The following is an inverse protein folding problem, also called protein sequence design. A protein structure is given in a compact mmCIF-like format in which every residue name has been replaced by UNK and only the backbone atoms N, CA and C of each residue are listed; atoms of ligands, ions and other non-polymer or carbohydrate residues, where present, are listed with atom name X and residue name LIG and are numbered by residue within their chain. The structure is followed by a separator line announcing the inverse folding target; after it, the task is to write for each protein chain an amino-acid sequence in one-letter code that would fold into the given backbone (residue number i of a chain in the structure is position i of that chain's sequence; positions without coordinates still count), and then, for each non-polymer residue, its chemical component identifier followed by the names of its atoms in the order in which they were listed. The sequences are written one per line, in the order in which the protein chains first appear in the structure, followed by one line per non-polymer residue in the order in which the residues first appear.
data_IF_652244194983
#
_entry.id   IF_652244194983
#
_cell.length_a   1.000
_cell.length_b   1.000
_cell.length_c   1.000
_cell.angle_alpha   90.00
_cell.angle_beta   90.00
_cell.angle_gamma   90.00
#
_symmetry.space_group_name_H-M   'P 1'
#
loop_
_entity.id
_entity.type
_entity.pdbx_description
1 polymer ?
#
# COMPACT_ATOMS: atom_id res chain seq x y z
N UNK A 1 -3.23 -24.17 -4.40
CA UNK A 1 -3.17 -22.46 -3.73
C UNK A 1 -1.89 -22.52 -4.03
N UNK A 2 -1.16 -21.33 -4.68
CA UNK A 2 0.26 -20.82 -4.59
C UNK A 2 0.76 -20.35 -3.80
N UNK A 3 0.95 -20.35 -2.93
CA UNK A 3 1.25 -19.02 -1.86
C UNK A 3 2.88 -18.50 -1.78
N UNK A 4 2.92 -17.59 -2.92
CA UNK A 4 3.88 -17.04 -2.50
C UNK A 4 4.41 -16.46 -1.38
N UNK A 5 6.03 -16.72 -1.54
CA UNK A 5 6.68 -16.54 -0.35
C UNK A 5 7.55 -15.54 -0.56
N UNK A 6 7.49 -14.29 -0.29
CA UNK A 6 8.16 -13.09 -0.17
C UNK A 6 9.16 -13.65 1.01
N UNK A 7 10.38 -13.88 0.36
CA UNK A 7 11.91 -13.81 0.98
C UNK A 7 12.30 -12.75 1.22
N UNK A 8 11.58 -11.60 1.32
CA UNK A 8 12.76 -10.07 1.29
C UNK A 8 12.33 -10.15 2.92
N UNK A 9 12.53 -11.37 3.57
CA UNK A 9 13.33 -11.25 4.76
C UNK A 9 14.45 -12.10 5.39
N UNK A 10 15.23 -12.06 3.92
CA UNK A 10 16.64 -12.89 4.08
C UNK A 10 17.43 -11.86 4.32
N UNK A 11 17.80 -10.58 4.66
CA UNK A 11 18.60 -9.85 4.89
C UNK A 11 19.20 -10.31 5.95
N UNK A 12 20.29 -11.24 5.65
CA UNK A 12 21.52 -11.66 6.91
C UNK A 12 22.15 -10.38 7.25
N UNK A 13 22.11 -9.42 8.01
CA UNK A 13 22.94 -8.81 8.53
C UNK A 13 22.44 -9.42 10.28
N UNK A 14 23.67 -9.98 10.35
CA UNK A 14 24.05 -10.72 11.83
C UNK A 14 23.76 -12.52 11.89
N UNK A 15 24.34 -13.24 12.31
CA UNK A 15 24.39 -14.84 12.81
C UNK A 15 23.97 -14.69 13.79
N UNK A 16 22.82 -15.17 14.02
CA UNK A 16 22.59 -16.10 15.14
C UNK A 16 20.87 -15.43 15.96
N UNK A 17 19.88 -15.31 15.71
CA UNK A 17 18.56 -15.20 15.89
C UNK A 17 18.06 -16.19 15.74
N UNK A 18 16.64 -16.45 16.93
CA UNK A 18 16.20 -18.03 16.31
C UNK A 18 14.75 -17.35 15.18
N UNK A 19 14.80 -16.68 14.71
CA UNK A 19 13.97 -16.16 13.89
C UNK A 19 14.16 -17.30 12.60
N UNK A 20 14.91 -18.03 12.30
CA UNK A 20 15.43 -19.01 11.46
C UNK A 20 14.61 -20.40 11.37
N UNK A 21 14.29 -20.57 12.96
CA UNK A 21 13.35 -21.60 12.98
C UNK A 21 11.51 -21.73 12.36
N UNK A 22 11.32 -20.47 12.06
CA UNK A 22 9.67 -20.81 11.85
C UNK A 22 10.04 -20.26 10.29
N UNK A 23 11.06 -19.80 9.44
CA UNK A 23 10.78 -20.24 8.17
C UNK A 23 11.35 -21.75 7.54
N UNK A 24 12.13 -22.17 8.45
CA UNK A 24 12.40 -23.80 7.85
C UNK A 24 11.09 -24.70 8.57
N UNK A 25 10.12 -24.06 9.24
CA UNK A 25 8.76 -24.97 9.83
C UNK A 25 7.43 -24.72 8.68
N UNK A 26 7.59 -23.09 8.17
CA UNK A 26 6.83 -23.03 7.11
C UNK A 26 7.27 -23.31 5.57
N UNK A 27 8.40 -23.95 5.56
CA UNK A 27 9.36 -24.22 4.26
C UNK A 27 9.06 -25.95 3.97
N UNK A 28 8.39 -26.38 5.58
CA UNK A 28 8.52 -28.19 5.46
C UNK A 28 7.00 -28.24 5.10
N UNK A 29 6.13 -27.26 5.79
CA UNK A 29 4.63 -27.61 5.50
C UNK A 29 3.62 -26.93 4.53
N UNK A 30 4.35 -26.33 3.32
CA UNK A 30 3.20 -26.52 2.12
C UNK A 30 4.61 -26.34 0.73
N UNK A 31 4.10 -26.44 -0.22
CA UNK A 31 4.45 -26.73 -1.78
C UNK A 31 5.26 -25.38 -2.20
N UNK A 32 6.19 -25.49 -1.72
CA UNK A 32 7.47 -23.84 -1.98
C UNK A 32 7.75 -24.26 -3.75
N UNK A 33 7.39 -23.35 -4.57
CA UNK A 33 7.75 -23.02 -6.18
C UNK A 33 9.26 -22.68 -6.14
N UNK A 34 9.46 -22.00 -5.57
CA UNK A 34 11.08 -21.46 -5.90
C UNK A 34 11.65 -20.88 -4.68
N UNK A 35 12.70 -20.81 -3.97
CA UNK A 35 13.71 -20.54 -3.20
C UNK A 35 14.83 -19.54 -3.74
N UNK A 36 15.36 -18.88 -3.62
CA UNK A 36 16.46 -18.04 -3.81
C UNK A 36 17.50 -17.45 -2.74
N UNK A 37 18.76 -17.78 -2.51
CA UNK A 37 19.49 -16.68 -1.76
C UNK A 37 20.45 -16.00 -2.06
N UNK A 38 20.58 -14.69 -2.04
CA UNK A 38 21.20 -13.76 -2.62
C UNK A 38 21.98 -13.01 -1.72
N UNK A 39 23.41 -12.95 -1.95
CA UNK A 39 23.98 -12.58 -1.02
C UNK A 39 23.89 -10.70 -1.65
N UNK A 40 23.59 -9.78 -0.23
CA UNK A 40 23.39 -8.65 -0.50
C UNK A 40 24.57 -7.58 0.14
N UNK A 41 25.29 -6.70 -0.36
CA UNK A 41 26.19 -5.70 0.46
C UNK A 41 25.13 -4.05 0.59
N UNK A 42 24.63 -3.79 1.45
CA UNK A 42 24.49 -2.42 2.16
C UNK A 42 24.97 -1.61 1.35
N UNK A 43 24.97 -0.42 0.52
CA UNK A 43 26.02 0.24 0.04
C UNK A 43 26.12 1.07 1.01
N UNK A 44 27.46 1.06 1.15
CA UNK A 44 28.27 2.01 2.14
C UNK A 44 28.92 3.09 1.82
N UNK A 45 29.18 4.00 2.47
CA UNK A 45 29.78 5.40 2.24
C UNK A 45 31.42 4.60 1.21
N UNK A 46 31.20 5.55 0.00
CA UNK A 46 32.10 5.00 -1.23
C UNK A 46 33.44 5.85 -1.02
N UNK A 47 34.65 5.71 -0.87
CA UNK A 47 35.72 6.50 -1.30
C UNK A 47 35.68 6.97 -2.83
N UNK A 48 35.95 7.54 -3.79
CA UNK A 48 36.26 7.69 -4.99
C UNK A 48 37.77 8.10 -5.34
N UNK A 49 38.48 7.52 -6.05
CA UNK A 49 39.31 7.68 -6.24
C UNK A 49 40.11 8.31 -7.99
N UNK A 50 40.09 9.58 -8.01
CA UNK A 50 40.66 10.66 -9.49
C UNK A 50 40.90 9.73 -10.41
N UNK A 51 40.50 9.58 -11.28
CA UNK A 51 41.47 9.07 -12.61
C UNK A 51 41.30 10.35 -13.52
N UNK A 52 42.36 10.19 -14.59
CA UNK A 52 42.41 11.68 -15.16
C UNK A 52 41.89 10.92 -16.67
N UNK A 53 41.41 9.81 -17.05
CA UNK A 53 40.90 9.59 -18.67
C UNK A 53 39.43 9.19 -18.06
N UNK A 54 38.44 9.31 -19.04
CA UNK A 54 37.67 8.73 -19.12
C UNK A 54 37.72 7.69 -19.84
N UNK A 55 37.42 6.54 -19.49
CA UNK A 55 37.30 5.17 -19.68
C UNK A 55 36.16 4.65 -20.54
N UNK A 56 35.97 3.95 -21.68
CA UNK A 56 35.17 3.26 -22.58
C UNK A 56 33.85 2.67 -21.00
N UNK A 57 34.54 1.96 -19.87
CA UNK A 57 33.45 2.12 -19.22
C UNK A 57 32.68 2.32 -18.52
N UNK A 58 32.87 4.27 -18.67
CA UNK A 58 31.99 4.84 -18.05
C UNK A 58 30.65 5.27 -19.16
N UNK A 59 31.19 5.59 -20.57
CA UNK A 59 30.35 5.65 -21.31
C UNK A 59 29.32 3.97 -21.37
N UNK A 60 29.70 2.33 -21.19
CA UNK A 60 29.64 1.94 -21.21
C UNK A 60 28.27 1.38 -20.12
N UNK A 61 28.29 2.23 -19.04
CA UNK A 61 27.83 2.55 -17.83
C UNK A 61 26.27 3.09 -18.16
N UNK A 62 26.55 3.75 -18.71
CA UNK A 62 25.64 5.14 -19.58
C UNK A 62 24.84 4.10 -20.79
N UNK A 63 25.38 3.49 -21.16
CA UNK A 63 24.58 2.41 -22.34
C UNK A 63 23.83 1.05 -22.04
N UNK A 64 24.61 0.37 -21.10
CA UNK A 64 24.11 -1.00 -20.64
C UNK A 64 23.40 -0.86 -19.66
N UNK A 65 23.43 0.02 -18.83
CA UNK A 65 22.32 0.24 -17.20
C UNK A 65 22.68 -1.07 -16.47
N UNK A 66 21.60 -0.80 -15.69
CA UNK A 66 21.53 -1.86 -14.32
C UNK A 66 20.40 -2.74 -14.21
N UNK A 67 20.49 -3.72 -14.07
CA UNK A 67 19.12 -4.65 -13.90
C UNK A 67 18.43 -4.45 -12.17
N UNK A 68 17.93 -3.49 -12.31
CA UNK A 68 17.47 -3.00 -10.57
C UNK A 68 16.19 -3.67 -10.16
N UNK A 69 15.88 -4.17 -8.84
CA UNK A 69 14.77 -4.72 -8.68
C UNK A 69 14.29 -4.19 -7.30
N UNK A 70 12.91 -3.85 -7.53
CA UNK A 70 12.31 -3.12 -5.93
C UNK A 70 11.55 -4.44 -5.10
N UNK A 71 11.76 -4.20 -4.07
CA UNK A 71 10.95 -5.05 -3.26
C UNK A 71 10.68 -4.08 -2.05
N UNK A 72 9.62 -4.97 -1.83
CA UNK A 72 9.06 -4.21 -0.11
C UNK A 72 8.86 -5.18 1.11
N UNK A 73 8.40 -4.77 2.06
CA UNK A 73 8.53 -5.35 3.45
C UNK A 73 7.78 -4.70 4.37
N UNK A 74 6.21 -5.20 4.57
CA UNK A 74 5.56 -4.21 5.68
C UNK A 74 5.97 -4.22 6.62
N UNK A 75 5.52 -2.91 7.92
CA UNK A 75 6.12 -3.05 8.82
C UNK A 75 5.70 -4.09 9.99
N UNK A 76 6.52 -4.48 10.55
CA UNK A 76 6.22 -5.35 12.19
C UNK A 76 5.37 -5.34 12.52
N UNK A 77 4.20 -6.20 12.65
CA UNK A 77 2.94 -6.00 13.46
C UNK A 77 2.74 -5.22 14.85
N UNK A 78 4.42 -5.31 15.55
CA UNK A 78 4.84 -5.05 17.01
C UNK A 78 5.06 -3.65 16.53
N UNK A 79 5.34 -2.45 15.38
CA UNK A 79 5.43 -1.39 15.15
C UNK A 79 3.88 -0.55 15.49
N UNK A 80 2.81 -1.03 15.84
CA UNK A 80 1.55 -0.70 15.72
C UNK A 80 0.67 -0.49 14.33
N UNK A 81 1.63 -0.04 13.81
CA UNK A 81 1.73 0.23 12.15
C UNK A 81 1.08 -1.21 11.45
N UNK A 82 -0.47 -1.05 10.89
CA UNK A 82 -1.39 -2.05 10.65
C UNK A 82 -0.95 -1.74 9.30
N UNK A 83 -1.23 -2.55 8.15
CA UNK A 83 -1.53 -2.84 7.25
C UNK A 83 -3.40 -2.84 7.00
N UNK A 84 -3.38 -2.00 5.99
CA UNK A 84 -5.30 -1.27 5.89
C UNK A 84 -5.19 -2.28 4.33
N UNK A 85 -6.34 -2.10 4.35
CA UNK A 85 -6.80 -2.94 2.77
C UNK A 85 -8.32 -1.89 2.05
N UNK A 86 -8.73 -1.62 1.24
CA UNK A 86 -9.93 -1.50 0.52
C UNK A 86 -10.19 -2.12 -0.79
N UNK A 87 -11.47 -2.10 -0.84
CA UNK A 87 -11.69 -2.47 -2.25
C UNK A 87 -12.42 -1.16 -3.50
N UNK A 88 -11.83 -1.17 -4.25
CA UNK A 88 -12.64 -0.05 -5.09
C UNK A 88 -13.59 -0.50 -6.13
N UNK A 89 -14.72 -0.10 -5.82
CA UNK A 89 -15.99 -0.75 -6.04
C UNK A 89 -16.60 0.76 -7.04
N UNK A 90 -17.04 -0.27 -8.26
CA UNK A 90 -17.71 0.66 -8.97
C UNK A 90 -19.02 -0.19 -9.26
N UNK A 91 -20.15 0.96 -9.48
CA UNK A 91 -21.41 -0.02 -10.17
C UNK A 91 -21.60 -1.11 -9.14
N UNK A 92 -21.41 -1.19 -8.17
CA UNK A 92 -21.72 -2.39 -6.86
C UNK A 92 -20.66 -3.37 -7.08
N UNK A 93 -19.71 -3.24 -8.00
CA UNK A 93 -18.77 -4.60 -8.32
C UNK A 93 -17.51 -4.30 -7.97
N UNK A 94 -16.51 -4.72 -7.20
CA UNK A 94 -15.45 -4.83 -6.81
C UNK A 94 -14.01 -4.71 -8.27
N UNK A 95 -13.06 -3.80 -8.48
CA UNK A 95 -12.96 -3.78 -9.43
C UNK A 95 -10.93 -3.88 -9.36
N UNK A 96 -10.87 -3.32 -8.43
CA UNK A 96 -9.27 -3.26 -7.43
C UNK A 96 -8.92 -3.57 -6.05
N UNK A 97 -7.91 -3.91 -5.78
CA UNK A 97 -7.97 -3.96 -4.38
C UNK A 97 -6.72 -3.15 -3.89
N UNK A 98 -6.97 -2.34 -2.84
CA UNK A 98 -5.73 -1.51 -2.36
C UNK A 98 -5.21 -2.00 -0.72
N UNK A 99 -3.68 -2.29 -0.94
CA UNK A 99 -3.29 -2.73 0.56
C UNK A 99 -2.18 -1.54 0.47
N UNK A 100 -2.64 -0.43 1.58
CA UNK A 100 -1.86 0.56 2.26
C UNK A 100 -1.17 0.15 3.90
N UNK A 101 0.25 0.37 3.68
CA UNK A 101 1.21 0.07 4.21
C UNK A 101 2.06 1.31 4.96
N UNK A 102 1.59 1.49 6.18
CA UNK A 102 2.68 2.94 6.33
C UNK A 102 4.07 2.58 6.93
N UNK A 103 5.24 2.85 6.89
CA UNK A 103 6.13 3.16 7.21
C UNK A 103 6.98 1.80 6.64
N UNK A 104 6.41 1.51 5.19
CA UNK A 104 7.20 0.03 4.98
C UNK A 104 8.57 0.19 4.51
N UNK A 105 9.67 -1.20 4.42
CA UNK A 105 10.65 -0.79 4.02
C UNK A 105 10.53 -0.74 2.87
N UNK A 106 11.07 -0.01 1.87
CA UNK A 106 11.56 -0.33 -0.16
C UNK A 106 12.99 -0.62 -0.07
N UNK A 107 13.05 -1.55 -0.44
CA UNK A 107 14.77 -2.15 -1.01
C UNK A 107 14.54 -2.26 -2.35
N UNK A 108 16.31 -1.47 -2.98
CA UNK A 108 16.34 -1.41 -4.38
C UNK A 108 17.63 -2.26 -4.48
N UNK A 109 17.66 -3.45 -5.12
CA UNK A 109 18.46 -4.53 -5.25
C UNK A 109 18.92 -4.51 -6.64
N UNK A 110 20.37 -4.17 -6.92
CA UNK A 110 20.95 -3.77 -8.21
C UNK A 110 21.78 -5.09 -8.73
N UNK A 111 20.97 -5.59 -9.19
CA UNK A 111 22.03 -7.05 -10.00
C UNK A 111 23.34 -7.17 -10.95
N UNK A 112 23.45 -6.13 -11.00
CA UNK A 112 24.79 -5.67 -12.12
C UNK A 112 24.07 -5.17 -13.44
N UNK A 113 25.17 -5.14 -14.79
CA UNK A 113 24.70 -5.10 -15.86
C UNK A 113 23.39 -5.42 -16.40
N UNK A 114 22.58 -4.79 -16.80
CA UNK A 114 21.75 -5.87 -17.78
C UNK A 114 21.38 -6.33 -19.02
N UNK A 115 22.37 -6.33 -19.72
CA UNK A 115 22.98 -7.04 -21.33
C UNK A 115 24.03 -7.68 -21.18
N UNK A 116 24.99 -7.98 -20.39
CA UNK A 116 25.81 -8.86 -20.09
C UNK A 116 25.40 -10.52 -19.39
N UNK A 117 25.66 -11.90 -20.37
CA UNK A 117 26.10 -13.04 -19.87
C UNK A 117 27.56 -13.03 -18.41
N UNK A 118 27.00 -11.92 -17.69
CA UNK A 118 27.82 -12.03 -16.52
C UNK A 118 27.75 -13.08 -15.55
N UNK A 119 28.29 -12.98 -14.88
CA UNK A 119 27.78 -13.46 -12.84
C UNK A 119 26.34 -12.13 -12.57
N UNK A 120 25.94 -12.75 -11.74
CA UNK A 120 25.11 -11.31 -11.40
C UNK A 120 25.98 -10.66 -10.36
N UNK A 121 25.90 -9.68 -9.96
CA UNK A 121 26.15 -8.64 -8.77
C UNK A 121 27.53 -8.21 -9.06
N UNK A 122 28.66 -7.68 -8.32
CA UNK A 122 29.67 -6.79 -8.38
C UNK A 122 30.95 -7.90 -7.85
N UNK A 123 31.66 -7.90 -8.15
CA UNK A 123 33.11 -8.82 -7.56
C UNK A 123 33.70 -7.35 -7.04
N UNK A 124 33.60 -7.66 -5.42
CA UNK A 124 33.91 -6.90 -4.25
C UNK A 124 35.87 -7.41 -3.68
N UNK A 125 36.46 -7.28 -3.34
CA UNK A 125 37.67 -7.50 -2.44
C UNK A 125 37.41 -7.06 -0.79
N UNK A 126 36.93 -8.41 -0.42
CA UNK A 126 36.26 -7.99 0.81
C UNK A 126 37.76 -7.27 2.21
N UNK A 127 38.68 -7.95 1.55
CA UNK A 127 39.75 -7.11 3.01
C UNK A 127 39.87 -5.47 2.47
N UNK A 128 39.75 -4.96 1.37
CA UNK A 128 40.25 -3.89 0.83
C UNK A 128 38.87 -3.17 0.57
N UNK A 129 37.76 -3.70 0.09
CA UNK A 129 36.25 -2.53 -0.10
C UNK A 129 36.45 -2.43 -1.85
N UNK A 130 37.72 -2.81 -2.40
CA UNK A 130 38.00 -2.48 -3.90
C UNK A 130 36.72 -3.20 -4.41
N UNK A 131 36.02 -2.65 -5.50
CA UNK A 131 35.08 -3.20 -6.66
C UNK A 131 36.14 -3.57 -8.00
N UNK A 132 36.55 -4.59 -8.04
CA UNK A 132 37.33 -5.39 -8.80
C UNK A 132 36.46 -5.56 -10.35
N UNK A 133 37.57 -4.53 -11.33
CA UNK A 133 36.61 -5.08 -12.91
C UNK A 133 37.27 -6.35 -13.46
N UNK A 134 36.76 -7.27 -14.49
CA UNK A 134 36.79 -9.01 -14.96
C UNK A 134 38.44 -8.54 -15.19
N UNK A 135 39.01 -7.52 -15.68
CA UNK A 135 40.50 -7.41 -15.97
C UNK A 135 41.43 -7.89 -14.83
N UNK A 136 41.04 -7.30 -13.44
CA UNK A 136 41.74 -7.70 -12.58
C UNK A 136 42.08 -9.15 -11.78
N UNK A 137 41.09 -9.80 -12.30
CA UNK A 137 40.91 -11.31 -11.88
C UNK A 137 41.81 -12.25 -12.58
N UNK A 138 42.11 -11.20 -14.04
CA UNK A 138 43.28 -12.79 -14.89
C UNK A 138 44.43 -12.09 -14.67
N UNK A 139 44.69 -11.05 -13.24
CA UNK A 139 46.42 -11.07 -12.80
C UNK A 139 46.89 -12.12 -11.35
N UNK A 140 47.61 -12.88 -12.11
CA UNK A 140 48.01 -13.48 -10.73
C UNK A 140 48.59 -13.04 -9.78
N UNK A 141 47.77 -12.76 -8.41
CA UNK A 141 47.82 -12.00 -6.87
C UNK A 141 49.59 -13.15 -6.42
N UNK A 142 50.11 -11.89 -6.45
CA UNK A 142 51.90 -12.69 -5.63
C UNK A 142 51.57 -13.76 -4.74
N UNK A 143 52.58 -14.66 -4.62
CA UNK A 143 52.58 -15.95 -3.70
C UNK A 143 52.57 -15.75 -2.28
N UNK A 144 53.02 -14.36 -1.88
CA UNK A 144 52.46 -13.99 -0.51
C UNK A 144 51.10 -14.21 -0.27
N UNK A 145 50.29 -14.17 -0.91
CA UNK A 145 48.75 -13.90 -0.56
C UNK A 145 47.77 -15.50 -0.05
N UNK A 146 48.79 -15.83 0.73
CA UNK A 146 48.48 -17.47 1.27
C UNK A 146 47.11 -17.57 1.84
N UNK A 147 47.11 -15.90 3.08
CA UNK A 147 45.69 -16.15 3.66
C UNK A 147 45.02 -14.82 3.07
N UNK A 148 44.86 -14.30 2.02
CA UNK A 148 44.00 -13.82 1.72
C UNK A 148 42.22 -13.72 0.97
N UNK A 149 41.12 -13.04 1.80
CA UNK A 149 39.88 -13.34 1.58
C UNK A 149 39.68 -13.59 0.17
N UNK A 150 39.17 -14.72 -0.72
CA UNK A 150 38.89 -14.79 -1.88
C UNK A 150 37.81 -13.08 -2.30
N UNK A 151 37.45 -12.99 -3.14
CA UNK A 151 36.81 -11.60 -3.60
C UNK A 151 35.69 -12.33 -3.75
N UNK A 152 34.39 -11.51 -3.24
CA UNK A 152 32.86 -12.10 -3.85
C UNK A 152 32.11 -11.47 -4.36
N UNK A 153 31.32 -11.64 -5.32
CA UNK A 153 30.53 -11.52 -6.07
C UNK A 153 29.22 -11.11 -5.72
N UNK A 154 28.76 -9.62 -5.03
CA UNK A 154 27.81 -9.16 -4.16
C UNK A 154 26.64 -8.16 -5.24
N UNK A 155 25.87 -8.35 -5.01
CA UNK A 155 24.76 -7.19 -5.00
C UNK A 155 24.80 -6.26 -4.14
N UNK A 156 24.61 -5.02 -4.84
CA UNK A 156 24.36 -3.75 -4.06
C UNK A 156 22.87 -3.64 -3.51
N UNK A 157 22.31 -3.08 -2.66
CA UNK A 157 21.29 -2.59 -2.27
C UNK A 157 21.48 -1.18 -1.54
N UNK A 158 20.32 -0.47 -2.01
CA UNK A 158 19.87 0.20 -0.57
C UNK A 158 18.19 -0.07 0.11
N UNK A 159 18.27 0.71 0.69
CA UNK A 159 16.76 0.89 1.52
C UNK A 159 16.07 1.58 2.21
N UNK A 160 14.88 2.38 2.30
CA UNK A 160 14.07 3.45 3.40
C UNK A 160 12.86 2.83 2.97
N UNK A 161 12.53 3.45 4.43
CA UNK A 161 11.15 3.39 5.11
C UNK A 161 9.99 4.61 4.87
N UNK A 162 9.24 4.01 3.96
CA UNK A 162 8.26 4.50 3.11
C UNK A 162 6.66 4.01 2.94
N UNK A 163 5.97 5.44 3.10
CA UNK A 163 4.48 4.70 2.72
C UNK A 163 4.12 4.24 1.50
N UNK A 164 2.92 3.25 1.43
CA UNK A 164 3.24 2.01 0.07
C UNK A 164 1.68 1.99 -0.13
N UNK A 165 1.43 1.59 -1.14
CA UNK A 165 -0.05 1.47 -1.60
C UNK A 165 -0.11 0.40 -3.01
N UNK A 166 -0.36 -0.83 -2.69
CA UNK A 166 -0.04 -1.90 -3.36
C UNK A 166 -1.55 -1.76 -4.07
N UNK A 167 -1.78 -1.70 -5.61
CA UNK A 167 -3.23 -1.80 -6.45
C UNK A 167 -3.13 -2.93 -7.42
N UNK A 168 -3.81 -4.13 -6.57
CA UNK A 168 -4.28 -5.24 -7.39
C UNK A 168 -5.68 -5.46 -8.16
N UNK A 169 -5.24 -5.57 -9.29
CA UNK A 169 -6.34 -6.49 -10.05
C UNK A 169 -7.19 -7.16 -10.17
N UNK A 170 -8.46 -7.09 -9.51
CA UNK A 170 -9.33 -8.45 -8.98
C UNK A 170 -9.73 -9.30 -10.65
N UNK A 171 -9.89 -8.64 -11.66
CA UNK A 171 -10.04 -9.36 -12.94
C UNK A 171 -8.71 -10.22 -13.45
N UNK A 172 -8.22 -11.17 -13.57
CA UNK A 172 -7.60 -11.82 -14.14
C UNK A 172 -7.07 -11.52 -15.67
N UNK A 173 -7.76 -11.00 -16.36
CA UNK A 173 -7.57 -10.80 -17.81
C UNK A 173 -6.98 -9.49 -17.91
N UNK A 174 -7.08 -7.98 -17.05
CA UNK A 174 -6.67 -7.22 -16.46
C UNK A 174 -5.12 -7.26 -16.13
N UNK A 175 -5.46 -8.31 -15.29
CA UNK A 175 -3.96 -8.59 -14.38
C UNK A 175 -3.08 -9.18 -15.43
N UNK A 176 -3.40 -10.17 -16.12
CA UNK A 176 -2.09 -10.54 -16.75
C UNK A 176 -1.97 -9.99 -18.40
N UNK A 177 -2.43 -8.45 -18.69
CA UNK A 177 -2.28 -8.22 -19.83
C UNK A 177 -1.28 -6.83 -19.55
N UNK A 178 0.15 -6.85 -19.98
CA UNK A 178 1.12 -5.94 -19.88
C UNK A 178 0.62 -4.68 -20.39
N UNK A 179 -0.08 -4.24 -21.44
CA UNK A 179 -0.82 -3.25 -21.82
C UNK A 179 -1.34 -2.09 -20.97
N UNK A 180 -2.44 -3.09 -20.64
CA UNK A 180 -3.53 -2.61 -19.58
C UNK A 180 -2.55 -2.09 -18.18
N UNK A 181 -1.47 -3.01 -17.87
CA UNK A 181 -0.90 -2.65 -16.46
C UNK A 181 0.16 -1.66 -16.96
N UNK A 182 0.86 -1.36 -17.54
CA UNK A 182 1.71 -0.17 -18.04
C UNK A 182 0.91 0.61 -18.20
N UNK A 183 0.30 1.18 -18.82
CA UNK A 183 -0.49 2.31 -19.75
C UNK A 183 -1.53 2.76 -18.13
N UNK A 184 -1.90 1.96 -17.64
CA UNK A 184 -2.77 1.93 -15.88
C UNK A 184 -1.85 2.81 -15.01
N UNK A 185 -0.51 1.97 -14.93
CA UNK A 185 0.72 2.83 -14.02
C UNK A 185 1.09 4.06 -14.25
N UNK A 186 1.25 4.58 -15.71
CA UNK A 186 1.50 5.78 -15.94
C UNK A 186 0.33 6.90 -15.49
N UNK A 187 -0.83 6.68 -16.23
CA UNK A 187 -2.31 7.28 -16.28
C UNK A 187 -2.64 7.31 -14.55
N UNK A 188 -2.41 6.37 -13.97
CA UNK A 188 -2.63 7.10 -12.45
C UNK A 188 -1.67 7.38 -11.67
N UNK A 189 -0.09 7.11 -12.03
CA UNK A 189 0.81 8.16 -11.25
C UNK A 189 0.61 9.41 -11.63
N UNK A 190 0.68 9.69 -13.51
CA UNK A 190 -0.02 11.22 -13.39
C UNK A 190 -0.92 12.15 -13.14
N UNK A 191 -2.30 11.47 -12.70
CA UNK A 191 -3.68 11.29 -12.37
C UNK A 191 -3.21 11.65 -10.70
N UNK A 192 -2.37 10.83 -9.85
CA UNK A 192 -2.36 11.08 -8.67
C UNK A 192 -1.50 12.50 -8.57
N UNK A 193 -0.42 12.75 -9.35
CA UNK A 193 0.51 14.08 -9.25
C UNK A 193 -0.13 15.42 -9.35
N UNK A 194 -0.89 15.31 -10.24
CA UNK A 194 -2.15 16.01 -10.87
C UNK A 194 -3.12 16.69 -9.98
N UNK A 195 -3.54 15.81 -9.14
CA UNK A 195 -4.68 15.80 -8.37
C UNK A 195 -4.24 16.62 -7.00
N UNK A 196 -2.94 15.80 -6.39
CA UNK A 196 -2.65 16.27 -5.53
C UNK A 196 -1.21 17.12 -5.42
N UNK A 197 -1.28 18.16 -6.82
CA UNK A 197 -0.16 18.66 -7.31
C UNK A 197 1.47 18.17 -6.32
N UNK A 198 1.68 16.73 -6.91
CA UNK A 198 3.06 16.61 -6.40
C UNK A 198 4.43 16.89 -7.53
N UNK A 199 5.15 17.14 -7.69
CA UNK A 199 6.85 16.55 -8.26
C UNK A 199 6.70 15.57 -8.95
N UNK A 200 7.34 15.12 -9.54
CA UNK A 200 7.49 13.61 -10.45
C UNK A 200 8.27 12.92 -9.26
N UNK A 201 9.28 13.51 -9.16
CA UNK A 201 10.20 12.48 -7.85
C UNK A 201 9.52 12.59 -6.62
N UNK A 202 8.17 12.61 -6.27
CA UNK A 202 7.31 12.54 -4.76
C UNK A 202 6.88 11.36 -4.83
N UNK A 203 6.40 11.07 -5.89
CA UNK A 203 5.59 9.63 -6.11
C UNK A 203 6.53 8.63 -6.88
N UNK A 204 6.63 7.54 -6.53
CA UNK A 204 7.57 6.44 -7.04
C UNK A 204 6.74 5.31 -7.54
N UNK A 205 6.80 4.51 -8.65
CA UNK A 205 5.95 3.51 -8.99
C UNK A 205 6.94 2.27 -9.43
N UNK A 206 6.58 0.97 -9.38
CA UNK A 206 6.51 0.22 -10.07
C UNK A 206 5.80 -1.06 -9.84
N UNK A 207 6.08 -1.56 -11.05
CA UNK A 207 5.29 -3.78 -11.34
C UNK A 207 5.38 -4.42 -10.59
N UNK A 208 5.02 -4.92 -9.45
CA UNK A 208 5.98 -6.60 -8.51
C UNK A 208 4.82 -7.25 -8.31
N UNK A 209 5.45 -8.67 -8.12
CA UNK A 209 4.92 -9.87 -8.26
C UNK A 209 5.07 -10.34 -9.26
N UNK A 210 3.95 -11.92 -9.65
CA UNK A 210 3.46 -12.63 -10.57
C UNK A 210 2.45 -13.34 -10.85
N UNK A 211 1.92 -13.29 -11.43
CA UNK A 211 0.43 -14.22 -11.71
C UNK A 211 -0.64 -13.54 -10.91
N UNK A 212 -0.93 -14.19 -9.73
CA UNK A 212 -2.35 -13.42 -8.97
C UNK A 212 -1.97 -12.56 -7.97
N UNK A 213 0.01 -12.45 -8.20
CA UNK A 213 0.22 -11.37 -7.32
C UNK A 213 0.97 -10.19 -7.74
N UNK A 214 0.38 -9.67 -9.09
CA UNK A 214 0.82 -9.23 -9.64
C UNK A 214 -0.14 -7.19 -9.59
N UNK A 215 0.63 -6.80 -9.05
CA UNK A 215 0.30 -5.45 -8.61
C UNK A 215 1.15 -4.36 -9.19
N UNK A 216 0.58 -3.08 -8.90
CA UNK A 216 1.00 -1.22 -9.13
C UNK A 216 1.53 -1.09 -7.55
N UNK A 217 2.57 -0.87 -7.09
CA UNK A 217 3.52 -0.19 -6.37
C UNK A 217 3.12 1.06 -6.43
N UNK A 218 2.80 1.99 -5.40
CA UNK A 218 3.22 3.36 -5.74
C UNK A 218 4.14 3.50 -4.24
N UNK A 219 4.46 4.44 -3.70
CA UNK A 219 5.41 4.79 -2.56
C UNK A 219 5.39 6.49 -2.32
N UNK A 220 5.26 6.72 -1.49
CA UNK A 220 5.91 8.54 -1.23
C UNK A 220 7.79 8.55 -1.22
N UNK A 221 8.28 8.92 -2.28
CA UNK A 221 9.60 8.98 -2.59
C UNK A 221 9.99 10.67 -1.66
N UNK A 222 9.31 11.20 -1.27
CA UNK A 222 9.43 12.83 -0.84
C UNK A 222 10.18 12.37 0.65
N UNK A 223 11.27 13.05 1.20
CA UNK A 223 11.79 13.41 2.48
C UNK A 223 10.51 13.39 3.46
N UNK A 224 10.04 12.11 4.22
CA UNK A 224 8.66 12.53 5.11
C UNK A 224 7.54 12.13 3.99
N UNK A 225 6.46 12.21 4.64
CA UNK A 225 5.20 11.54 4.37
C UNK A 225 4.53 12.88 4.03
N UNK A 226 3.89 12.42 2.53
CA UNK A 226 3.06 13.27 2.04
C UNK A 226 1.80 13.31 2.46
N UNK A 227 1.43 11.86 2.74
CA UNK A 227 0.28 11.31 3.33
C UNK A 227 -1.16 11.63 2.33
N UNK A 228 -0.70 11.31 1.53
CA UNK A 228 -1.38 11.45 -0.13
C UNK A 228 -1.87 9.86 -0.60
N UNK A 229 -1.24 9.06 -0.30
CA UNK A 229 -1.23 7.42 -0.21
C UNK A 229 -2.47 7.39 0.64
N UNK A 230 -2.63 7.82 1.64
CA UNK A 230 -3.09 7.56 2.95
C UNK A 230 -4.66 8.10 2.49
N UNK A 231 -4.71 9.08 1.89
CA UNK A 231 -5.67 10.25 1.68
C UNK A 231 -6.69 9.16 0.62
N UNK A 232 -6.30 8.51 -0.29
CA UNK A 232 -6.79 7.56 -1.59
C UNK A 232 -7.18 6.36 -0.66
N UNK A 233 -6.80 6.10 0.65
CA UNK A 233 -7.34 4.81 1.07
C UNK A 233 -8.71 5.50 2.29
N UNK A 234 -8.38 6.68 2.61
CA UNK A 234 -9.55 7.12 3.76
C UNK A 234 -10.43 7.94 3.00
N UNK A 235 -10.30 9.01 1.88
CA UNK A 235 -10.79 9.74 1.35
C UNK A 235 -11.94 8.47 0.58
N UNK A 236 -13.48 8.58 0.34
CA UNK A 236 -13.93 7.31 -0.62
C UNK A 236 -14.13 7.72 -1.87
N UNK A 237 -14.03 9.18 -2.30
CA UNK A 237 -14.25 9.74 -3.46
C UNK A 237 -12.13 9.63 -4.32
N UNK A 238 -11.24 10.24 -3.02
CA UNK A 238 -10.38 10.30 -4.04
C UNK A 238 -9.89 9.95 -4.51
N UNK A 239 -9.60 8.67 -5.03
CA UNK A 239 -8.97 7.60 -6.64
C UNK A 239 -10.11 8.19 -7.57
N UNK A 240 -11.47 8.08 -7.20
CA UNK A 240 -12.14 8.45 -8.00
C UNK A 240 -12.08 9.99 -9.04
N UNK A 241 -11.71 11.03 -8.69
CA UNK A 241 -10.40 12.30 -8.12
C UNK A 241 -9.80 12.25 -9.39
N UNK A 242 -8.80 10.89 -8.71
CA UNK A 242 -7.29 11.08 -9.56
C UNK A 242 -7.77 10.05 -11.32
N UNK A 243 -8.70 9.19 -10.39
CA UNK A 243 -8.89 8.72 -12.19
C UNK A 243 -9.42 9.68 -13.55
N UNK A 244 -10.29 10.97 -12.97
CA UNK A 244 -11.45 11.66 -13.86
C UNK A 244 -9.94 12.37 -13.81
N UNK A 245 -8.42 12.93 -13.08
CA UNK A 245 -7.45 13.46 -13.78
C UNK A 245 -6.62 12.70 -14.56
N UNK A 246 -6.65 11.56 -14.55
CA UNK A 246 -5.96 10.21 -15.33
C UNK A 246 -6.44 10.14 -16.42
N UNK A 247 -7.83 10.35 -16.72
CA UNK A 247 -8.71 10.42 -17.75
C UNK A 247 -8.69 11.45 -18.65
N UNK A 248 -8.98 12.81 -18.11
CA UNK A 248 -8.43 14.32 -18.88
C UNK A 248 -7.12 14.19 -19.10
N UNK A 249 -5.95 13.23 -18.60
CA UNK A 249 -4.77 13.26 -19.34
C UNK A 249 -4.64 12.41 -20.25
N UNK A 250 -5.05 11.21 -20.48
CA UNK A 250 -5.19 10.53 -21.76
C UNK A 250 -6.35 10.99 -22.73
N UNK A 251 -6.19 12.60 -22.81
CA UNK A 251 -7.17 13.22 -23.53
C UNK A 251 -8.90 12.52 -23.73
N UNK A 252 -9.21 12.21 -22.58
CA UNK A 252 -10.93 11.73 -22.69
C UNK A 252 -11.63 12.50 -21.86
N UNK A 253 -12.88 13.13 -22.60
CA UNK A 253 -13.95 13.77 -21.83
C UNK A 253 -14.30 13.08 -20.41
N UNK A 254 -15.23 13.28 -19.22
CA UNK A 254 -15.56 12.76 -18.65
C UNK A 254 -16.15 11.24 -18.74
N UNK A 255 -16.95 11.70 -19.95
CA UNK A 255 -18.06 10.67 -20.55
C UNK A 255 -17.23 9.44 -21.32
N UNK A 256 -15.93 9.53 -21.25
CA UNK A 256 -15.30 8.96 -21.75
C UNK A 256 -14.60 9.16 -23.40
N UNK A 257 -15.66 10.12 -23.97
CA UNK A 257 -15.44 10.93 -25.01
C UNK A 257 -13.81 11.18 -25.69
N UNK A 258 -13.44 10.81 -26.96
CA UNK A 258 -12.35 11.81 -26.98
C UNK A 258 -12.33 12.92 -27.38
N UNK A 259 -11.58 13.80 -26.58
CA UNK A 259 -11.22 15.07 -27.09
C UNK A 259 -10.43 15.22 -28.69
N UNK A 260 -10.80 16.81 -28.98
CA UNK A 260 -10.08 16.91 -30.36
C UNK A 260 -9.03 17.26 -30.36
N UNK A 261 -7.71 16.40 -30.34
CA UNK A 261 -6.55 16.37 -30.76
C UNK A 261 -6.09 15.11 -30.86
N UNK A 262 -4.81 15.36 -31.65
CA UNK A 262 -4.41 14.25 -32.73
C UNK A 262 -3.46 13.30 -31.63
N UNK A 263 -3.76 12.28 -30.93
CA UNK A 263 -3.23 11.39 -30.39
C UNK A 263 -3.71 9.93 -30.03
N UNK A 264 -2.74 8.95 -30.96
CA UNK A 264 -3.27 7.68 -31.17
C UNK A 264 -3.09 6.64 -29.92
N UNK A 265 -1.98 6.36 -29.93
CA UNK A 265 -1.61 4.89 -28.91
C UNK A 265 -1.59 5.90 -27.57
N UNK A 266 -0.74 6.67 -28.06
CA UNK A 266 0.11 7.27 -26.81
C UNK A 266 1.03 8.72 -27.22
N UNK A 267 1.33 10.20 -26.46
CA UNK A 267 2.12 11.40 -26.45
C UNK A 267 2.82 11.63 -25.30
N UNK A 268 3.52 12.26 -25.31
CA UNK A 268 4.13 13.05 -24.09
C UNK A 268 3.56 13.83 -23.37
N UNK A 269 2.35 14.52 -23.63
CA UNK A 269 1.67 15.14 -23.07
C UNK A 269 0.70 14.00 -22.15
N UNK A 270 0.39 12.64 -22.26
CA UNK A 270 -0.22 11.78 -22.20
C UNK A 270 0.46 10.32 -21.08
N UNK A 271 0.98 9.42 -21.41
CA UNK A 271 1.38 8.51 -20.87
C UNK A 271 2.88 8.52 -21.08
N UNK A 272 3.71 8.58 -22.45
CA UNK A 272 4.95 8.75 -22.95
C UNK A 272 5.84 9.81 -21.52
N UNK A 273 7.05 9.07 -21.75
CA UNK A 273 8.17 9.91 -20.38
C UNK A 273 9.63 9.56 -21.11
N UNK A 274 10.26 11.00 -21.01
CA UNK A 274 12.11 9.84 -21.05
C UNK A 274 12.34 8.78 -20.15
N UNK A 275 11.40 8.12 -19.21
CA UNK A 275 11.63 7.70 -18.06
C UNK A 275 11.10 6.14 -18.78
N UNK A 276 10.20 6.26 -19.45
CA UNK A 276 9.48 5.25 -19.65
C UNK A 276 9.87 4.55 -20.90
N UNK A 277 10.48 5.06 -22.40
CA UNK A 277 10.59 5.29 -23.20
C UNK A 277 11.04 3.27 -23.86
N UNK A 278 12.06 2.31 -22.74
CA UNK A 278 11.59 0.51 -23.18
C UNK A 278 10.28 0.51 -22.88
N UNK A 279 9.82 0.52 -22.47
CA UNK A 279 8.22 0.11 -22.53
C UNK A 279 6.69 1.47 -23.01
N UNK A 280 7.60 1.93 -23.86
CA UNK A 280 6.74 2.93 -24.89
C UNK A 280 5.62 2.03 -26.00
N UNK A 281 6.47 1.17 -26.41
CA UNK A 281 5.64 -0.17 -26.60
C UNK A 281 4.43 -0.92 -25.85
N UNK A 282 4.54 -0.70 -24.74
CA UNK A 282 3.11 -1.32 -24.08
C UNK A 282 2.13 0.01 -23.80
N UNK A 283 2.20 1.40 -24.32
CA UNK A 283 1.42 2.28 -23.64
C UNK A 283 0.50 2.46 -24.73
N UNK A 284 -0.94 2.22 -24.06
CA UNK A 284 -2.01 2.53 -24.93
C UNK A 284 -3.35 3.20 -24.31
N UNK A 285 -3.04 4.38 -24.39
CA UNK A 285 -4.77 5.27 -23.58
C UNK A 285 -5.88 4.25 -23.88
N UNK A 286 -6.02 3.88 -24.75
CA UNK A 286 -7.25 3.36 -25.07
C UNK A 286 -7.78 1.97 -24.59
N UNK A 287 -6.49 0.85 -24.38
CA UNK A 287 -6.75 0.07 -23.47
C UNK A 287 -7.09 0.00 -22.26
N UNK A 288 -6.81 1.72 -21.78
CA UNK A 288 -7.40 2.11 -20.45
C UNK A 288 -8.76 2.67 -20.28
N UNK A 289 -9.10 3.30 -21.02
CA UNK A 289 -10.11 4.67 -21.56
C UNK A 289 -11.36 3.80 -20.47
N UNK A 290 -12.13 2.85 -20.59
CA UNK A 290 -13.24 2.04 -20.17
C UNK A 290 -12.87 1.73 -18.36
N UNK A 291 -11.71 1.65 -17.94
CA UNK A 291 -11.54 1.00 -16.62
C UNK A 291 -11.36 2.57 -16.17
N UNK A 292 -10.27 3.65 -16.76
CA UNK A 292 -10.76 4.58 -16.44
C UNK A 292 -12.01 5.30 -16.15
N UNK A 293 -12.84 5.23 -17.17
CA UNK A 293 -13.63 5.70 -16.83
C UNK A 293 -14.91 5.07 -15.80
N UNK A 294 -14.62 3.78 -15.41
CA UNK A 294 -15.26 2.95 -14.74
C UNK A 294 -14.69 3.32 -13.51
N UNK A 295 -13.23 3.85 -13.32
CA UNK A 295 -12.75 4.72 -11.91
C UNK A 295 -13.66 5.68 -11.59
N UNK A 296 -13.70 6.69 -12.46
CA UNK A 296 -14.25 7.93 -12.50
C UNK A 296 -15.63 8.03 -11.35
N UNK A 297 -16.17 6.55 -11.51
CA UNK A 297 -17.53 6.65 -10.78
C UNK A 297 -17.18 5.98 -9.70
N UNK A 298 -16.38 5.30 -9.01
CA UNK A 298 -15.24 4.10 -8.09
C UNK A 298 -15.68 4.88 -6.51
N UNK A 299 -15.54 4.19 -5.62
CA UNK A 299 -15.54 4.23 -4.43
C UNK A 299 -14.67 3.28 -3.63
N UNK A 300 -13.67 3.87 -2.91
CA UNK A 300 -12.44 2.96 -2.31
C UNK A 300 -13.39 2.98 -0.55
N UNK A 301 -13.83 1.33 0.02
CA UNK A 301 -14.76 1.05 0.84
C UNK A 301 -13.54 0.04 1.47
N UNK A 302 -13.42 0.54 2.72
CA UNK A 302 -12.34 -0.20 3.43
C UNK A 302 -12.87 -1.90 3.98
N UNK A 303 -11.91 -2.73 4.07
CA UNK A 303 -12.29 -4.06 4.56
C UNK A 303 -11.85 -3.76 5.81
N UNK A 304 -13.05 -4.44 6.67
CA UNK A 304 -12.71 -4.33 8.23
C UNK A 304 -12.79 -5.40 8.78
N UNK A 305 -12.18 -5.73 9.80
CA UNK A 305 -11.78 -6.93 10.59
C UNK A 305 -12.55 -6.80 11.79
N UNK A 306 -13.22 -7.87 12.87
CA UNK A 306 -13.99 -7.12 13.98
C UNK A 306 -12.57 -8.20 14.99
N UNK A 307 -12.58 -7.29 16.21
CA UNK A 307 -12.24 -7.61 17.39
C UNK A 307 -11.76 -9.58 17.60
N UNK A 308 -12.85 -9.94 17.37
CA UNK A 308 -13.15 -11.42 17.49
C UNK A 308 -12.30 -12.65 15.98
N UNK A 309 -11.96 -11.72 15.27
CA UNK A 309 -11.32 -12.49 13.81
C UNK A 309 -10.34 -11.50 13.05
N UNK A 310 -9.08 -11.48 12.66
CA UNK A 310 -8.25 -11.16 12.03
C UNK A 310 -8.42 -10.85 10.40
N UNK A 311 -9.41 -11.64 10.08
CA UNK A 311 -10.12 -11.46 8.79
C UNK A 311 -10.79 -10.71 8.69
N UNK A 312 -10.13 -10.16 6.81
CA UNK A 312 -10.84 -8.74 6.61
C UNK A 312 -11.95 -9.34 5.67
N UNK A 313 -13.58 -8.50 6.16
CA UNK A 313 -14.66 -8.71 5.57
C UNK A 313 -14.56 -7.50 4.49
N UNK A 314 -15.42 -8.11 3.36
CA UNK A 314 -15.92 -6.89 2.70
C UNK A 314 -16.89 -5.71 3.36
N UNK A 315 -17.04 -4.40 2.70
CA UNK A 315 -17.88 -3.75 3.38
C UNK A 315 -19.49 -4.31 3.45
N UNK A 316 -19.99 -4.71 2.79
CA UNK A 316 -21.00 -5.55 2.54
C UNK A 316 -21.29 -6.40 3.54
N UNK A 317 -20.16 -7.46 3.40
CA UNK A 317 -20.38 -8.34 4.74
C UNK A 317 -19.90 -8.20 5.60
N UNK A 318 -19.16 -6.89 6.00
CA UNK A 318 -19.11 -6.51 7.28
C UNK A 318 -20.36 -5.71 7.78
N UNK A 319 -21.19 -5.09 7.35
CA UNK A 319 -22.63 -4.56 6.95
C UNK A 319 -23.19 -5.18 7.70
N UNK A 320 -23.57 -6.42 6.97
CA UNK A 320 -23.94 -7.84 7.56
C UNK A 320 -23.98 -8.44 8.60
N UNK A 321 -22.78 -8.04 8.58
CA UNK A 321 -22.04 -8.89 10.11
C UNK A 321 -22.63 -8.13 11.29
N UNK A 322 -22.77 -6.75 10.92
CA UNK A 322 -23.14 -5.95 12.42
C UNK A 322 -24.62 -5.73 12.57
N UNK A 323 -25.49 -5.26 11.06
CA UNK A 323 -26.91 -5.87 11.31
C UNK A 323 -27.40 -6.81 11.99
N UNK A 324 -26.92 -8.01 11.54
CA UNK A 324 -27.45 -9.20 12.76
C UNK A 324 -27.21 -9.18 14.14
N UNK A 325 -26.21 -8.88 14.57
CA UNK A 325 -25.74 -8.38 15.82
C UNK A 325 -26.60 -6.91 16.33
N UNK A 326 -27.06 -6.05 15.70
CA UNK A 326 -28.12 -4.74 16.26
C UNK A 326 -29.03 -5.63 17.02
N UNK A 327 -29.38 -4.90 18.29
CA UNK A 327 -30.83 -5.65 18.86
C UNK A 327 -31.67 -4.57 19.23
N UNK A 328 -31.47 -3.37 19.00
CA UNK A 328 -32.37 -2.13 19.21
C UNK A 328 -32.52 -1.70 17.88
N UNK A 329 -33.83 -0.91 17.50
CA UNK A 329 -34.77 -0.54 16.07
C UNK A 329 -33.68 0.82 16.42
N UNK A 330 -33.26 1.14 17.70
CA UNK A 330 -32.14 2.68 17.05
C UNK A 330 -30.94 2.28 16.95
N UNK A 331 -30.24 1.09 17.13
CA UNK A 331 -28.97 0.76 16.53
C UNK A 331 -28.75 0.46 14.98
N UNK A 332 -29.84 -0.10 14.96
CA UNK A 332 -30.42 -0.39 13.26
C UNK A 332 -30.53 0.97 12.73
N UNK A 333 -31.51 1.91 12.88
CA UNK A 333 -31.44 2.93 12.62
C UNK A 333 -30.02 3.93 12.38
N UNK A 334 -29.56 3.46 13.54
CA UNK A 334 -28.10 4.63 13.18
C UNK A 334 -26.94 3.90 12.45
N UNK A 335 -27.10 2.47 12.32
CA UNK A 335 -26.06 1.60 11.40
C UNK A 335 -26.76 1.71 10.06
N UNK A 336 -27.91 2.27 9.80
CA UNK A 336 -28.47 2.53 8.06
C UNK A 336 -28.05 3.75 8.17
N UNK A 337 -28.04 4.97 8.94
CA UNK A 337 -27.71 6.03 8.98
C UNK A 337 -26.14 6.19 8.32
N UNK A 338 -25.24 5.55 9.31
CA UNK A 338 -23.71 5.63 8.69
C UNK A 338 -23.86 4.99 7.53
N UNK A 339 -24.33 3.79 7.03
CA UNK A 339 -24.39 3.49 5.76
C UNK A 339 -24.56 4.57 4.70
N UNK A 340 -25.77 4.85 4.72
CA UNK A 340 -26.14 5.75 3.94
C UNK A 340 -25.47 7.26 3.24
N UNK A 341 -24.74 7.38 4.91
CA UNK A 341 -24.18 8.76 4.36
C UNK A 341 -22.66 8.81 4.36
N UNK A 342 -22.32 7.10 4.64
CA UNK A 342 -20.56 6.79 4.12
C UNK A 342 -20.07 7.33 5.24
N UNK A 343 -20.28 7.29 6.17
CA UNK A 343 -19.51 7.21 7.59
C UNK A 343 -18.74 5.77 8.39
N UNK A 344 -17.52 6.07 8.50
CA UNK A 344 -16.74 4.53 8.70
C UNK A 344 -17.99 3.99 9.77
N UNK A 345 -17.73 2.46 9.67
CA UNK A 345 -18.64 1.52 10.51
C UNK A 345 -17.65 1.34 11.43
N UNK A 346 -18.22 0.88 12.18
CA UNK A 346 -18.10 -0.14 13.89
C UNK A 346 -17.22 -1.29 13.89
N UNK A 347 -15.92 -1.74 14.03
CA UNK A 347 -15.60 -2.64 14.06
C UNK A 347 -16.32 -3.90 14.84
N UNK A 348 -17.36 -3.83 15.80
CA UNK A 348 -17.88 -4.42 16.29
C UNK A 348 -19.13 -3.72 16.58
N UNK A 349 -20.10 -5.10 17.05
CA UNK A 349 -21.46 -4.44 17.46
C UNK A 349 -21.67 -5.42 18.98
N UNK A 350 -22.16 -4.97 19.78
CA UNK A 350 -22.51 -5.40 21.10
C UNK A 350 -21.42 -6.00 21.82
N UNK A 351 -20.65 -5.02 21.91
CA UNK A 351 -19.11 -5.68 22.48
C UNK A 351 -19.49 -5.50 24.24
N UNK A 352 -19.49 -7.05 24.76
CA UNK A 352 -19.07 -6.78 25.92
C UNK A 352 -17.78 -6.66 26.54
N UNK A 353 -17.73 -6.18 27.46
CA UNK A 353 -16.54 -6.03 28.59
C UNK A 353 -16.72 -6.47 29.36
N UNK A 354 -15.33 -6.95 30.34
CA UNK A 354 -15.82 -7.94 31.83
C UNK A 354 -15.59 -6.43 32.74
N UNK A 355 -15.09 -5.41 32.82
CA UNK A 355 -14.51 -4.45 33.68
C UNK A 355 -14.23 -3.52 33.15
N UNK A 356 -15.75 -2.14 33.82
CA UNK A 356 -16.59 -2.40 34.52
C UNK A 356 -17.27 -3.76 33.40
N UNK A 357 -17.96 -4.18 33.96
CA UNK A 357 -19.18 -5.12 33.11
C UNK A 357 -20.36 -4.60 32.36
N UNK A 358 -20.07 -4.18 31.49
CA UNK A 358 -20.94 -3.33 30.05
C UNK A 358 -21.14 -4.15 28.45
N UNK A 359 -22.20 -4.11 27.99
CA UNK A 359 -22.32 -4.26 26.59
C UNK A 359 -22.41 -3.04 25.91
N UNK A 360 -21.14 -2.63 24.99
CA UNK A 360 -21.50 -1.29 24.55
C UNK A 360 -21.81 -1.94 22.83
N UNK A 361 -22.71 -0.62 22.76
CA UNK A 361 -23.71 -1.16 21.23
C UNK A 361 -23.21 -0.94 19.96
N UNK A 362 -21.82 -0.19 19.98
CA UNK A 362 -21.13 0.09 18.61
C UNK A 362 -19.68 0.11 19.14
N UNK A 363 -18.49 -0.73 18.95
CA UNK A 363 -16.94 -1.08 19.31
C UNK A 363 -16.23 -0.16 17.64
N UNK A 364 -15.63 0.94 18.63
CA UNK A 364 -14.47 1.39 16.90
C UNK A 364 -12.91 1.05 17.71
N UNK A 365 -12.49 0.59 16.92
CA UNK A 365 -10.98 0.02 17.30
C UNK A 365 -9.78 1.60 17.61
N UNK A 366 -9.27 2.22 18.95
CA UNK A 366 -8.64 0.89 19.12
C UNK A 366 -9.51 0.87 20.59
N UNK A 367 -10.46 1.93 20.87
CA UNK A 367 -10.25 2.13 22.33
C UNK A 367 -11.90 2.92 22.58
N UNK A 368 -12.67 2.71 21.60
CA UNK A 368 -14.00 3.91 21.12
C UNK A 368 -15.31 3.02 21.48
N UNK A 369 -16.02 3.17 22.66
CA UNK A 369 -17.47 2.72 22.75
C UNK A 369 -18.16 3.53 22.62
N UNK A 370 -19.38 3.43 21.83
CA UNK A 370 -20.74 3.82 21.15
C UNK A 370 -21.96 3.35 21.95
N UNK A 371 -22.57 4.16 23.16
CA UNK A 371 -23.83 3.70 23.55
C UNK A 371 -25.33 4.28 22.16
N UNK A 372 -26.15 3.83 22.01
CA UNK A 372 -27.28 4.36 21.55
C UNK A 372 -28.43 4.28 22.60
N UNK A 373 -28.37 5.30 23.29
CA UNK A 373 -29.38 5.75 24.31
C UNK A 373 -31.04 6.26 23.94
N UNK A 374 -31.58 5.11 23.82
CA UNK A 374 -33.19 4.64 23.06
C UNK A 374 -34.12 5.34 24.85
N UNK A 375 -35.31 5.75 24.48
CA UNK A 375 -36.17 6.18 25.64
C UNK A 375 -36.19 5.55 26.66
N UNK A 376 -36.12 4.05 26.87
CA UNK A 376 -36.13 3.48 28.47
C UNK A 376 -34.60 4.29 29.23
N UNK A 377 -33.69 4.92 28.49
CA UNK A 377 -32.74 5.65 29.17
C UNK A 377 -33.02 6.86 29.90
N UNK A 378 -34.30 7.59 29.81
CA UNK A 378 -34.82 9.14 29.84
C UNK A 378 -35.16 9.15 31.36
N UNK A 379 -35.53 7.79 32.42
CA UNK A 379 -35.77 7.49 33.74
C UNK A 379 -34.56 8.01 34.17
N UNK A 380 -34.76 8.90 35.55
CA UNK A 380 -33.70 9.98 36.02
C UNK A 380 -32.59 8.54 36.82
N UNK A 381 -33.29 7.58 37.30
CA UNK A 381 -32.75 6.27 38.04
C UNK A 381 -31.52 5.59 36.97
N UNK A 382 -32.18 5.20 36.13
CA UNK A 382 -31.38 4.68 34.58
C UNK A 382 -29.99 6.07 34.22
N UNK A 383 -30.58 6.94 34.08
CA UNK A 383 -29.32 8.16 33.97
C UNK A 383 -27.87 8.02 34.64
N UNK A 384 -28.36 8.02 35.62
CA UNK A 384 -27.43 7.68 37.17
C UNK A 384 -26.90 6.61 37.19
N UNK A 385 -27.19 5.83 37.03
CA UNK A 385 -26.42 4.12 36.82
C UNK A 385 -25.59 4.15 35.29
N UNK A 386 -26.19 4.70 34.05
CA UNK A 386 -25.40 4.82 32.73
C UNK A 386 -24.21 5.97 33.13
N UNK A 387 -24.48 7.30 33.17
CA UNK A 387 -23.58 8.08 33.93
C UNK A 387 -22.28 7.53 34.94
N UNK A 388 -22.35 6.82 35.92
CA UNK A 388 -21.57 6.17 36.41
C UNK A 388 -20.52 5.35 35.85
N UNK A 389 -21.39 4.14 35.21
CA UNK A 389 -20.80 3.03 34.39
C UNK A 389 -20.07 3.80 33.38
N UNK A 390 -20.50 4.71 32.52
CA UNK A 390 -19.32 5.84 31.84
C UNK A 390 -18.55 6.11 32.13
N UNK A 391 -18.25 6.58 33.33
CA UNK A 391 -16.89 7.60 34.50
C UNK A 391 -16.16 6.24 34.36
N UNK A 392 -16.08 4.92 35.05
CA UNK A 392 -15.75 3.76 34.89
C UNK A 392 -14.85 3.30 33.81
N UNK A 393 -15.50 2.84 33.10
CA UNK A 393 -15.48 3.12 31.25
C UNK A 393 -14.13 4.08 30.83
N UNK A 394 -14.45 5.37 30.90
CA UNK A 394 -13.00 6.34 31.00
C UNK A 394 -12.44 6.59 31.78
N UNK A 395 -12.09 5.78 32.94
CA UNK A 395 -11.36 5.57 33.72
C UNK A 395 -10.34 4.59 33.38
N UNK A 396 -10.77 3.82 32.82
CA UNK A 396 -10.40 2.55 32.17
C UNK A 396 -9.32 2.23 30.88
N UNK A 397 -9.57 3.93 30.21
CA UNK A 397 -9.17 3.95 29.01
C UNK A 397 -9.95 3.97 28.41
N UNK A 398 -11.21 3.69 28.10
CA UNK A 398 -12.06 4.20 27.03
C UNK A 398 -12.55 5.40 26.70
N UNK A 399 -12.75 5.97 25.51
CA UNK A 399 -13.19 6.83 24.93
C UNK A 399 -15.34 6.45 24.74
N UNK A 400 -15.74 7.31 25.68
CA UNK A 400 -17.15 6.84 25.52
C UNK A 400 -18.40 7.97 24.70
N UNK A 401 -18.95 7.57 23.56
CA UNK A 401 -19.84 8.34 22.98
C UNK A 401 -21.06 7.86 23.33
N UNK A 402 -22.34 8.99 22.94
CA UNK A 402 -23.56 8.42 23.21
C UNK A 402 -24.10 9.06 21.99
N UNK A 403 -25.11 8.16 21.60
CA UNK A 403 -25.90 8.77 20.61
C UNK A 403 -27.24 8.85 21.26
N UNK A 404 -28.07 9.74 21.24
CA UNK A 404 -29.45 10.11 21.68
C UNK A 404 -30.37 10.17 20.66
N UNK A 405 -31.43 8.89 21.25
CA UNK A 405 -32.68 8.81 19.94
C UNK A 405 -33.56 10.21 19.34
N UNK A 406 -33.62 11.32 20.50
CA UNK A 406 -34.24 12.67 20.76
C UNK A 406 -33.14 14.00 19.57
N UNK A 407 -32.27 13.22 19.12
CA UNK A 407 -31.10 14.20 18.59
C UNK A 407 -31.30 14.16 17.24
N UNK A 408 -30.70 15.16 16.56
CA UNK A 408 -30.37 14.65 15.26
C UNK A 408 -28.64 14.15 15.04
N UNK A 409 -28.89 13.28 13.78
CA UNK A 409 -27.61 12.09 13.59
C UNK A 409 -26.66 12.63 13.02
N UNK A 410 -26.93 13.64 12.18
CA UNK A 410 -25.92 14.03 11.40
C UNK A 410 -25.04 15.27 12.63
N UNK A 411 -25.71 16.07 13.56
CA UNK A 411 -24.92 16.94 14.46
C UNK A 411 -24.32 16.06 15.58
N UNK A 412 -24.84 15.25 15.86
CA UNK A 412 -24.01 14.04 16.77
C UNK A 412 -22.80 13.31 15.88
N UNK A 413 -23.02 12.72 14.56
CA UNK A 413 -21.80 12.42 14.33
C UNK A 413 -20.69 12.94 13.95
N UNK A 414 -20.98 14.43 13.04
CA UNK A 414 -20.21 15.67 12.75
C UNK A 414 -19.43 15.94 14.29
N UNK A 415 -20.02 15.84 15.38
CA UNK A 415 -18.90 16.58 16.76
C UNK A 415 -18.54 15.37 16.68
N UNK A 416 -17.64 14.34 16.14
CA UNK A 416 -16.65 13.38 16.50
C UNK A 416 -16.08 12.36 14.92
N UNK A 417 -15.42 13.72 14.55
CA UNK A 417 -14.89 13.17 12.78
C UNK A 417 -13.71 12.03 13.02
N UNK A 418 -13.26 12.13 13.51
CA UNK A 418 -11.88 11.13 14.34
C UNK A 418 -12.30 9.29 14.70
N UNK A 419 -14.00 9.32 14.78
CA UNK A 419 -14.68 8.88 14.97
C UNK A 419 -15.04 8.05 13.79
N UNK A 420 -16.37 8.40 13.25
CA UNK A 420 -17.16 8.50 12.59
C UNK A 420 -16.78 8.44 10.58
N UNK A 421 -15.04 9.48 10.50
CA UNK A 421 -14.82 9.77 9.34
C UNK A 421 -15.93 11.15 9.06
N UNK A 422 -15.33 11.23 7.64
CA UNK A 422 -16.27 12.59 6.91
C UNK A 422 -17.39 11.62 6.28
N UNK A 423 -18.63 12.52 6.22
CA UNK A 423 -19.47 11.97 5.16
C UNK A 423 -19.16 12.14 3.80
N UNK A 424 -19.77 11.03 3.12
CA UNK A 424 -19.80 10.96 1.51
C UNK A 424 -20.17 11.75 0.58
N UNK A 425 -21.29 12.71 1.32
CA UNK A 425 -22.06 13.52 0.87
C UNK A 425 -21.55 14.56 1.30
N UNK A 426 -20.56 15.32 1.73
CA UNK A 426 -20.38 16.65 2.03
C UNK A 426 -19.15 17.16 0.99
N UNK A 427 -19.13 17.54 -0.06
CA UNK A 427 -18.12 17.84 -1.12
C UNK A 427 -17.80 19.32 -0.33
N UNK A 428 -16.20 18.97 -0.17
CA UNK A 428 -15.85 20.29 0.71
C UNK A 428 -15.44 21.30 -0.91
N UNK A 429 -16.61 22.28 -0.36
CA UNK A 429 -16.56 23.88 -1.29
C UNK A 429 -18.23 23.89 -1.67
N UNK A 430 -18.94 24.47 -1.05
CA UNK A 430 -19.92 25.84 -1.55
C UNK A 430 -18.84 27.40 -1.32
#
# INVERSE_FOLDING_TARGET
MIVYFDASALVKRYVEEEGSALVRDLLTSEPIAATSVISLLELPNVRLRRRERITCNEEERLREGYELQVTYRFAPPESGQRLREADVVAGGQPLLRLLYAPAATIAYINHGWKYECRPQGFLIDLDSGELLTDSAVETPRPASASEATPPESLRLWVWETQDLLLVRFLNPELRENDVVQTSLQYALQRGIEQTFQLEERELGVARLGEGPWKSLLFYEAAEGSLGVLRRLMDEPSALSEVAQSALAICHYNPDGTEQARACQQACYECLLSYTNQLEANLLNRQAIRDLLQQLTACQVQPRLSSHRSEERRSYEEHLAYLRARTQSALERNFLEFLEQHGYRLPADAQKSLAEPRCIADFFYQPNVLVFCDGPPHDTSHQRRIDEQQRRELVACGYRVVVIRWDQDFHQQVRAYPEIFGLSRTARPGS
#
